data_IF_072346744967
#
_entry.id   IF_072346744967
#
_cell.length_a   1.000
_cell.length_b   1.000
_cell.length_c   1.000
_cell.angle_alpha   90.00
_cell.angle_beta   90.00
_cell.angle_gamma   90.00
#
_symmetry.space_group_name_H-M   'P 1'
#
loop_
_entity.id
_entity.type
_entity.pdbx_description
1 polymer ?
#
# COMPACT_ATOMS: atom_id res chain seq x y z
N UNK A 1 4.46 -12.74 -15.30
CA UNK A 1 5.49 -12.95 -14.24
C UNK A 1 6.93 -12.14 -14.09
N UNK A 2 6.99 -11.35 -12.35
CA UNK A 2 7.91 -10.67 -12.29
C UNK A 2 9.20 -11.34 -11.58
N UNK A 3 10.45 -10.97 -12.29
CA UNK A 3 11.39 -11.91 -11.88
C UNK A 3 12.30 -11.42 -11.16
N UNK A 4 12.24 -11.15 -9.72
CA UNK A 4 12.84 -10.83 -8.56
C UNK A 4 13.55 -11.76 -7.95
N UNK A 5 15.13 -11.47 -7.91
CA UNK A 5 15.51 -12.23 -7.23
C UNK A 5 15.92 -12.78 -5.84
N UNK A 6 16.27 -13.91 -4.99
CA UNK A 6 15.88 -13.86 -3.49
C UNK A 6 17.35 -13.00 -2.99
N UNK A 7 16.60 -12.67 -1.71
CA UNK A 7 17.55 -11.22 -1.72
C UNK A 7 18.77 -11.86 -1.14
N UNK A 8 19.96 -11.16 -0.35
CA UNK A 8 21.65 -11.73 -0.17
C UNK A 8 21.04 -12.18 1.39
N UNK A 9 20.05 -11.73 2.32
CA UNK A 9 20.03 -12.46 3.54
C UNK A 9 19.25 -13.00 3.78
N UNK A 10 18.21 -13.59 2.53
CA UNK A 10 17.54 -14.99 2.84
C UNK A 10 18.50 -15.78 2.42
N UNK A 11 19.26 -15.97 1.19
CA UNK A 11 20.22 -16.69 0.45
C UNK A 11 21.31 -17.05 2.43
N UNK A 12 21.69 -15.93 2.82
CA UNK A 12 22.58 -16.36 4.19
C UNK A 12 21.66 -16.97 4.77
N UNK A 13 20.30 -17.07 5.09
CA UNK A 13 19.71 -18.05 5.86
C UNK A 13 18.96 -18.75 5.49
N UNK A 14 19.38 -19.50 4.48
CA UNK A 14 19.01 -20.33 3.46
C UNK A 14 17.41 -20.42 3.49
N UNK A 15 16.65 -19.37 3.44
CA UNK A 15 15.40 -18.75 3.41
C UNK A 15 15.07 -18.86 1.97
N UNK A 16 13.98 -20.14 1.20
CA UNK A 16 13.27 -19.85 -0.26
C UNK A 16 13.04 -18.01 -0.38
N UNK A 17 12.81 -18.19 -1.41
CA UNK A 17 12.89 -16.65 -2.25
C UNK A 17 10.84 -16.58 -1.50
N UNK A 18 10.75 -15.10 -1.40
CA UNK A 18 9.57 -15.32 -0.72
C UNK A 18 8.20 -15.07 -2.34
N UNK A 19 6.94 -15.35 -1.59
CA UNK A 19 6.16 -14.77 -3.09
C UNK A 19 5.82 -13.92 -2.91
N UNK A 20 6.16 -13.22 -4.49
CA UNK A 20 6.15 -11.85 -4.86
C UNK A 20 5.23 -12.01 -6.31
N UNK A 21 3.84 -11.50 -6.37
CA UNK A 21 2.72 -11.42 -7.35
C UNK A 21 2.33 -10.39 -7.72
N UNK A 22 2.18 -9.97 -8.77
CA UNK A 22 1.36 -8.67 -9.06
C UNK A 22 0.57 -8.74 -10.15
N UNK A 23 -1.11 -8.47 -10.02
CA UNK A 23 -2.13 -8.43 -10.63
C UNK A 23 -2.06 -7.45 -11.15
N UNK A 24 -2.34 -7.02 -12.42
CA UNK A 24 -2.60 -5.47 -13.07
C UNK A 24 -4.45 -5.72 -13.99
N UNK A 25 -5.14 -6.25 -13.13
CA UNK A 25 -6.71 -6.25 -14.36
C UNK A 25 -6.77 -4.98 -14.51
N UNK A 26 -7.08 -4.33 -15.75
CA UNK A 26 -7.80 -3.27 -15.99
C UNK A 26 -8.37 -3.52 -17.31
N UNK A 27 -9.13 -2.43 -17.61
CA UNK A 27 -10.05 -2.22 -19.04
C UNK A 27 -10.04 -0.79 -18.61
N UNK A 28 -10.54 -0.81 -20.73
CA UNK A 28 -10.50 0.68 -20.53
C UNK A 28 -12.00 0.71 -21.76
N UNK A 29 -13.04 1.39 -21.84
CA UNK A 29 -14.25 2.01 -22.29
C UNK A 29 -14.30 2.90 -22.78
N UNK A 30 -14.41 3.56 -24.37
CA UNK A 30 -14.72 4.87 -24.93
C UNK A 30 -15.60 4.63 -26.38
N UNK A 31 -16.41 6.00 -26.63
CA UNK A 31 -17.13 6.08 -27.35
C UNK A 31 -18.20 7.00 -27.50
N UNK A 32 -18.76 7.21 -28.42
CA UNK A 32 -19.74 8.28 -28.31
C UNK A 32 -20.97 8.31 -27.52
N UNK A 33 -21.38 8.99 -26.69
CA UNK A 33 -22.22 8.95 -25.30
C UNK A 33 -23.88 9.03 -26.16
N UNK A 34 -24.42 8.27 -27.05
CA UNK A 34 -25.84 8.53 -27.30
C UNK A 34 -26.48 7.58 -26.44
N UNK A 35 -27.73 8.09 -25.54
CA UNK A 35 -28.76 7.60 -25.00
C UNK A 35 -30.28 7.59 -25.84
N UNK A 36 -30.14 6.11 -26.25
CA UNK A 36 -31.37 6.55 -27.09
C UNK A 36 -32.73 6.60 -26.27
N UNK A 37 -33.89 6.86 -26.81
CA UNK A 37 -35.64 7.59 -26.50
C UNK A 37 -35.88 6.29 -26.04
N UNK A 38 -35.78 5.01 -26.82
CA UNK A 38 -36.64 4.00 -26.25
C UNK A 38 -36.24 3.16 -24.97
N UNK A 39 -35.22 3.80 -24.38
CA UNK A 39 -34.45 3.14 -22.86
C UNK A 39 -34.60 4.55 -21.36
N UNK A 40 -34.08 5.57 -22.02
CA UNK A 40 -33.79 6.70 -21.31
C UNK A 40 -35.55 7.55 -21.39
N UNK A 41 -36.10 7.66 -22.53
CA UNK A 41 -37.33 8.34 -22.46
C UNK A 41 -37.06 10.23 -22.39
N UNK A 42 -37.72 10.85 -21.40
CA UNK A 42 -37.39 11.86 -21.87
C UNK A 42 -35.48 12.80 -21.58
N UNK A 43 -34.70 11.58 -21.11
CA UNK A 43 -33.30 11.83 -20.92
C UNK A 43 -32.61 11.44 -22.24
N UNK A 44 -33.37 11.11 -23.09
CA UNK A 44 -32.60 10.45 -24.49
C UNK A 44 -31.69 11.72 -24.65
N UNK A 45 -30.70 11.56 -25.75
CA UNK A 45 -29.36 12.06 -26.09
C UNK A 45 -28.46 11.62 -26.79
N UNK A 46 -28.26 12.41 -28.36
CA UNK A 46 -27.60 11.74 -29.48
C UNK A 46 -26.45 12.58 -29.14
N UNK A 47 -25.52 11.79 -28.86
CA UNK A 47 -24.10 12.97 -28.91
C UNK A 47 -23.28 12.10 -29.94
N UNK A 48 -23.79 11.61 -30.76
CA UNK A 48 -22.64 10.81 -31.75
C UNK A 48 -21.49 11.38 -32.35
N UNK A 49 -21.81 12.97 -32.89
CA UNK A 49 -20.86 13.63 -33.38
C UNK A 49 -20.26 14.78 -32.41
N UNK A 50 -20.41 14.92 -31.31
CA UNK A 50 -20.30 15.96 -30.38
C UNK A 50 -19.82 15.78 -29.01
N UNK A 51 -20.18 14.49 -28.39
CA UNK A 51 -20.05 14.18 -27.05
C UNK A 51 -19.59 12.74 -27.00
N UNK A 52 -18.27 12.47 -26.39
CA UNK A 52 -17.41 11.58 -25.80
C UNK A 52 -17.34 11.03 -24.78
N UNK A 53 -16.75 9.98 -24.83
CA UNK A 53 -16.36 9.33 -22.95
C UNK A 53 -15.35 8.48 -23.20
N UNK A 54 -14.72 8.30 -21.73
CA UNK A 54 -13.21 7.37 -22.04
C UNK A 54 -13.08 7.36 -20.31
N UNK A 55 -13.54 6.28 -20.29
CA UNK A 55 -13.45 5.37 -19.19
C UNK A 55 -12.59 4.55 -18.66
N UNK A 56 -11.31 4.32 -18.08
CA UNK A 56 -10.74 3.50 -17.58
C UNK A 56 -10.66 3.05 -16.13
N UNK A 57 -10.08 1.42 -15.94
CA UNK A 57 -10.72 1.29 -14.41
C UNK A 57 -8.69 0.06 -14.67
N UNK A 58 -8.40 0.58 -13.41
CA UNK A 58 -7.38 -0.35 -13.24
C UNK A 58 -7.53 -0.64 -11.79
N UNK A 59 -7.20 -1.96 -11.39
CA UNK A 59 -6.60 -2.86 -9.95
C UNK A 59 -5.32 -3.40 -10.60
N UNK A 60 -4.59 -2.52 -9.88
CA UNK A 60 -3.19 -3.40 -8.96
C UNK A 60 -3.28 -4.08 -7.73
N UNK A 61 -2.85 -5.04 -8.03
CA UNK A 61 -2.42 -6.24 -6.22
C UNK A 61 -0.72 -6.37 -6.45
N UNK A 62 -0.25 -6.32 -5.32
CA UNK A 62 1.15 -6.75 -5.39
C UNK A 62 0.90 -7.61 -4.33
N UNK A 63 1.03 -8.78 -4.19
CA UNK A 63 0.79 -9.98 -3.28
C UNK A 63 2.05 -9.97 -2.88
N UNK A 64 2.99 -9.58 -1.26
CA UNK A 64 4.09 -9.39 -0.88
C UNK A 64 3.82 -10.15 0.24
N UNK A 65 4.91 -10.62 0.98
CA UNK A 65 4.95 -11.20 2.23
C UNK A 65 6.42 -10.77 3.14
N UNK A 66 6.27 -10.12 4.09
CA UNK A 66 7.53 -9.52 5.17
C UNK A 66 7.63 -10.92 6.03
N UNK A 67 9.29 -10.66 6.60
CA UNK A 67 9.38 -11.47 7.36
C UNK A 67 10.24 -11.20 8.66
N UNK A 68 9.62 -11.50 9.62
CA UNK A 68 9.98 -11.59 10.78
C UNK A 68 10.92 -12.46 11.31
N UNK A 69 12.09 -11.71 11.57
CA UNK A 69 13.50 -12.98 11.79
C UNK A 69 14.46 -12.37 13.12
N UNK A 70 13.98 -12.99 14.04
CA UNK A 70 14.32 -12.19 15.58
C UNK A 70 14.50 -13.17 16.68
N UNK A 71 14.80 -13.07 17.52
CA UNK A 71 14.95 -13.79 18.90
C UNK A 71 13.77 -13.44 19.53
N UNK A 72 12.86 -14.21 20.86
CA UNK A 72 12.05 -14.35 21.45
C UNK A 72 12.07 -14.77 23.14
N UNK A 73 11.55 -14.40 24.03
CA UNK A 73 11.90 -15.22 25.35
C UNK A 73 11.29 -16.32 25.33
N UNK A 74 11.86 -17.38 26.05
CA UNK A 74 12.06 -18.89 26.12
C UNK A 74 10.14 -18.61 27.51
N UNK A 75 10.94 -17.88 28.66
CA UNK A 75 10.35 -17.25 29.71
C UNK A 75 9.06 -16.28 29.54
N UNK A 76 7.78 -16.62 29.43
CA UNK A 76 6.81 -15.73 29.21
C UNK A 76 6.38 -14.80 29.80
N UNK A 77 6.15 -13.71 30.12
CA UNK A 77 5.19 -13.39 30.99
C UNK A 77 3.52 -12.63 30.56
N UNK A 78 3.05 -13.09 31.52
CA UNK A 78 1.95 -13.68 31.86
C UNK A 78 0.74 -12.23 31.08
N UNK A 79 1.74 -10.40 31.89
CA UNK A 79 0.85 -9.43 31.82
C UNK A 79 1.32 -8.86 29.54
N UNK A 80 2.29 -9.44 29.64
CA UNK A 80 2.83 -9.17 28.07
C UNK A 80 3.09 -10.48 27.41
N UNK A 81 1.70 -11.34 26.81
CA UNK A 81 2.51 -12.46 25.86
C UNK A 81 2.86 -12.54 24.59
N UNK A 82 3.95 -12.57 24.15
CA UNK A 82 5.05 -12.68 23.06
C UNK A 82 4.79 -14.21 22.26
N UNK A 83 4.42 -13.80 20.83
CA UNK A 83 4.99 -15.04 20.38
C UNK A 83 5.77 -16.08 20.89
N UNK A 84 5.23 -17.66 20.89
CA UNK A 84 6.58 -18.51 21.32
C UNK A 84 7.33 -18.73 20.14
N UNK A 85 8.98 -19.20 20.49
CA UNK A 85 9.63 -19.36 19.98
C UNK A 85 9.69 -20.62 18.45
N UNK A 86 9.99 -19.96 17.20
CA UNK A 86 9.30 -21.06 16.11
C UNK A 86 10.02 -22.50 16.03
N UNK A 87 11.74 -22.27 16.70
CA UNK A 87 12.53 -23.03 17.08
C UNK A 87 13.11 -23.24 18.29
N UNK A 88 12.24 -23.66 19.03
CA UNK A 88 12.53 -23.58 20.55
C UNK A 88 13.56 -24.62 21.29
N UNK A 89 14.42 -25.14 20.42
CA UNK A 89 15.60 -25.96 20.63
C UNK A 89 16.66 -25.11 20.41
N UNK A 90 16.80 -24.24 19.58
CA UNK A 90 17.91 -23.18 19.17
C UNK A 90 18.36 -22.01 20.11
N UNK A 91 18.47 -22.03 21.45
CA UNK A 91 18.15 -21.83 22.77
C UNK A 91 19.60 -20.73 22.60
N UNK A 92 19.58 -19.86 23.03
CA UNK A 92 20.70 -18.47 23.13
C UNK A 92 20.57 -17.64 24.28
N UNK A 93 21.25 -17.02 24.99
CA UNK A 93 21.38 -16.01 26.28
C UNK A 93 21.35 -14.93 25.92
N UNK A 94 20.68 -14.05 25.62
CA UNK A 94 20.87 -12.45 25.36
C UNK A 94 22.02 -11.80 26.48
N UNK A 95 22.13 -10.53 25.81
CA UNK A 95 23.50 -9.43 26.13
C UNK A 95 22.59 -8.30 27.07
N UNK A 96 22.22 -8.81 28.20
CA UNK A 96 22.33 -8.14 29.46
C UNK A 96 22.90 -7.00 29.52
N UNK A 97 22.67 -5.83 29.85
CA UNK A 97 22.69 -4.56 30.14
C UNK A 97 24.07 -5.15 32.04
N UNK A 98 22.50 -6.31 32.98
CA UNK A 98 23.23 -6.88 34.05
C UNK A 98 23.27 -8.35 34.20
N UNK A 99 24.15 -9.11 34.68
CA UNK A 99 23.97 -10.63 34.25
C UNK A 99 22.61 -11.28 35.16
N UNK A 100 21.73 -10.55 35.93
CA UNK A 100 20.33 -11.29 36.40
C UNK A 100 19.35 -10.67 35.90
N UNK A 101 19.46 -9.97 34.76
CA UNK A 101 18.17 -9.55 33.37
C UNK A 101 18.79 -10.56 31.97
N UNK A 102 19.89 -11.33 32.22
CA UNK A 102 19.94 -12.11 30.83
C UNK A 102 19.12 -13.37 30.82
N UNK A 103 17.92 -13.24 30.01
CA UNK A 103 17.04 -14.18 29.57
C UNK A 103 17.53 -15.46 28.57
N UNK A 104 17.13 -16.89 28.63
CA UNK A 104 17.08 -17.18 27.67
C UNK A 104 15.85 -16.94 26.27
N UNK A 105 16.48 -16.90 25.19
CA UNK A 105 15.64 -16.28 24.29
C UNK A 105 16.25 -17.46 23.01
N UNK A 106 14.98 -17.69 21.54
CA UNK A 106 14.89 -18.97 20.93
C UNK A 106 14.17 -17.75 19.58
N UNK A 107 14.69 -18.33 18.28
CA UNK A 107 14.26 -18.29 17.36
C UNK A 107 13.19 -18.26 16.65
N UNK A 108 12.55 -16.89 16.86
CA UNK A 108 11.06 -16.68 16.21
C UNK A 108 11.39 -15.51 14.94
N UNK A 109 10.65 -17.12 13.87
CA UNK A 109 10.75 -16.48 12.24
C UNK A 109 9.46 -17.20 11.75
N UNK A 110 8.50 -15.48 11.26
CA UNK A 110 7.37 -15.88 10.60
C UNK A 110 7.45 -15.02 9.83
N UNK A 111 6.68 -15.59 8.68
CA UNK A 111 6.09 -15.03 7.45
C UNK A 111 4.69 -14.41 7.51
N UNK A 112 4.68 -12.79 6.86
CA UNK A 112 3.28 -11.95 7.08
C UNK A 112 3.32 -11.36 6.15
N UNK A 113 1.85 -11.38 5.71
CA UNK A 113 1.24 -10.93 4.19
C UNK A 113 1.17 -9.79 3.87
N UNK A 114 1.64 -8.97 3.66
CA UNK A 114 1.58 -7.86 3.57
C UNK A 114 1.58 -6.93 2.05
N UNK A 115 -0.59 -7.22 1.30
CA UNK A 115 -0.30 -7.15 0.03
C UNK A 115 -0.47 -5.39 -0.11
N UNK A 116 -0.40 -4.96 -1.33
CA UNK A 116 -0.03 -3.48 -1.47
C UNK A 116 -1.22 -3.75 -2.87
N UNK A 117 -2.80 -2.67 -2.20
CA UNK A 117 -3.81 -2.96 -3.69
C UNK A 117 -3.91 -1.45 -4.03
N UNK A 118 -3.71 -1.17 -5.10
CA UNK A 118 -4.11 0.35 -5.85
C UNK A 118 -5.74 -0.03 -6.56
N UNK A 119 -6.73 0.96 -6.29
CA UNK A 119 -7.60 0.76 -7.33
C UNK A 119 -7.80 2.18 -8.56
N UNK A 120 -7.47 2.71 -9.19
CA UNK A 120 -7.98 3.69 -9.93
C UNK A 120 -8.84 3.51 -10.78
N UNK A 121 -10.03 4.77 -11.03
CA UNK A 121 -10.85 5.06 -12.01
C UNK A 121 -10.85 6.16 -12.75
N UNK A 122 -10.43 6.37 -13.88
CA UNK A 122 -10.85 7.63 -14.33
C UNK A 122 -12.27 7.68 -15.41
N UNK A 123 -12.85 8.97 -15.27
CA UNK A 123 -13.84 9.13 -16.57
C UNK A 123 -13.79 10.66 -16.92
N UNK A 124 -13.40 10.26 -18.20
CA UNK A 124 -13.68 11.48 -19.18
C UNK A 124 -14.48 11.88 -19.63
N UNK A 125 -15.16 13.00 -19.84
CA UNK A 125 -16.37 13.16 -20.92
C UNK A 125 -15.73 14.72 -21.93
N UNK A 126 -15.96 14.25 -22.78
CA UNK A 126 -15.80 15.73 -24.07
C UNK A 126 -16.60 15.84 -24.39
N UNK A 127 -17.15 17.60 -24.71
CA UNK A 127 -18.82 17.62 -25.32
C UNK A 127 -18.18 19.02 -26.19
N UNK A 128 -18.29 18.58 -28.42
CA UNK A 128 -18.17 19.75 -28.35
C UNK A 128 -19.60 20.72 -28.60
N UNK A 129 -19.65 21.93 -27.84
CA UNK A 129 -21.41 22.58 -27.74
C UNK A 129 -21.74 22.94 -29.23
N UNK A 130 -20.49 23.68 -29.97
CA UNK A 130 -20.45 23.65 -31.53
C UNK A 130 -18.50 24.20 -31.79
N UNK A 131 -18.61 24.72 -33.16
CA UNK A 131 -17.51 24.34 -34.31
C UNK A 131 -15.79 25.13 -33.20
N UNK A 132 -16.84 26.22 -32.55
CA UNK A 132 -15.75 27.04 -31.50
C UNK A 132 -15.80 27.08 -30.30
N UNK A 133 -16.85 26.26 -29.55
CA UNK A 133 -16.49 25.75 -28.13
C UNK A 133 -16.80 24.27 -27.91
N UNK A 134 -15.81 23.71 -27.06
CA UNK A 134 -15.37 23.06 -26.42
C UNK A 134 -15.32 22.74 -24.79
N UNK A 135 -16.12 21.83 -24.39
CA UNK A 135 -15.73 21.71 -22.55
C UNK A 135 -15.51 20.10 -22.35
N UNK A 136 -14.50 20.06 -21.54
CA UNK A 136 -13.90 19.04 -21.09
C UNK A 136 -14.62 18.52 -19.93
N UNK A 137 -15.00 17.11 -19.21
CA UNK A 137 -14.64 17.29 -17.80
C UNK A 137 -14.20 15.70 -17.34
N UNK A 138 -13.26 15.88 -16.33
CA UNK A 138 -12.51 14.77 -15.85
C UNK A 138 -12.76 14.25 -14.40
N UNK A 139 -13.27 13.37 -13.83
CA UNK A 139 -13.05 12.62 -12.42
C UNK A 139 -11.85 11.29 -12.55
N UNK A 140 -11.19 11.48 -11.18
CA UNK A 140 -10.31 10.60 -11.25
C UNK A 140 -10.60 10.05 -9.58
N UNK A 141 -10.48 8.80 -9.31
CA UNK A 141 -10.78 8.27 -8.11
C UNK A 141 -9.88 7.04 -8.00
N UNK A 142 -8.96 7.42 -6.67
CA UNK A 142 -7.50 6.60 -6.45
C UNK A 142 -7.97 5.79 -5.19
N UNK A 143 -7.68 4.65 -4.69
CA UNK A 143 -7.93 4.08 -3.61
C UNK A 143 -6.35 3.36 -3.12
N UNK A 144 -5.77 4.05 -2.79
CA UNK A 144 -4.70 2.90 -2.28
C UNK A 144 -4.86 1.77 -0.89
N UNK A 145 -4.28 1.11 -0.87
CA UNK A 145 -4.02 0.50 0.74
C UNK A 145 -2.44 -0.28 0.60
N UNK A 146 -1.69 -0.10 1.01
CA UNK A 146 -0.07 -0.26 1.51
C UNK A 146 -0.03 -1.15 2.61
N UNK A 147 0.37 -2.14 2.54
CA UNK A 147 0.51 -2.54 4.00
C UNK A 147 2.42 -3.20 3.77
N UNK A 148 2.98 -3.19 2.62
CA UNK A 148 4.43 -3.05 2.77
C UNK A 148 4.73 -1.77 3.26
N UNK A 149 5.74 -2.30 4.35
CA UNK A 149 6.43 -1.86 5.00
C UNK A 149 7.66 -1.43 5.00
N UNK A 150 8.09 -1.40 3.73
CA UNK A 150 9.39 -1.10 3.14
C UNK A 150 9.48 0.22 2.45
N UNK A 151 9.47 1.56 2.58
CA UNK A 151 10.18 2.46 1.52
C UNK A 151 11.16 2.95 2.08
N UNK A 152 12.24 2.17 1.75
CA UNK A 152 13.50 2.95 1.31
C UNK A 152 14.11 3.50 2.25
N UNK A 153 13.78 3.12 3.84
CA UNK A 153 14.42 4.42 4.33
C UNK A 153 14.30 3.39 6.30
N UNK A 154 15.41 3.71 6.91
CA UNK A 154 16.22 3.30 8.15
C UNK A 154 14.90 3.99 9.46
N UNK A 155 14.02 3.83 9.21
CA UNK A 155 12.66 4.32 9.76
C UNK A 155 11.17 3.37 10.75
N UNK A 156 11.96 2.38 11.85
CA UNK A 156 11.35 1.91 11.97
C UNK A 156 9.99 1.80 12.88
N UNK A 157 9.51 3.07 12.55
CA UNK A 157 7.83 3.57 13.34
C UNK A 157 7.01 3.73 12.48
N UNK A 158 7.47 3.78 10.86
CA UNK A 158 7.00 4.41 9.46
C UNK A 158 6.70 3.08 8.91
N UNK A 159 6.95 1.99 9.35
CA UNK A 159 7.12 0.74 8.88
C UNK A 159 5.92 -0.17 9.38
N UNK A 160 5.75 0.38 10.57
CA UNK A 160 4.48 -0.57 11.67
C UNK A 160 2.98 -0.30 10.94
N UNK A 161 2.68 1.09 10.18
CA UNK A 161 1.25 1.43 10.01
C UNK A 161 1.48 1.23 8.20
N UNK A 162 0.42 0.57 7.81
CA UNK A 162 -0.46 0.54 6.50
C UNK A 162 -0.89 1.85 6.12
N UNK A 163 -0.30 1.88 4.98
CA UNK A 163 -0.68 3.63 4.50
C UNK A 163 -1.91 3.54 3.62
N UNK A 164 -2.67 3.88 3.95
CA UNK A 164 -4.32 4.42 2.72
C UNK A 164 -3.83 5.76 2.53
N UNK A 165 -4.39 5.66 1.27
CA UNK A 165 -5.03 6.92 0.70
C UNK A 165 -5.79 6.94 -0.29
N UNK A 166 -6.52 7.73 0.00
CA UNK A 166 -7.68 8.61 -1.26
C UNK A 166 -8.01 9.57 -1.39
N UNK A 167 -7.77 9.15 -2.86
CA UNK A 167 -7.95 10.37 -3.84
C UNK A 167 -8.82 11.27 -4.77
N UNK A 168 -10.05 11.79 -4.93
CA UNK A 168 -10.81 12.33 -5.43
C UNK A 168 -10.25 13.34 -5.94
N UNK A 169 -10.08 13.48 -7.14
CA UNK A 169 -10.48 14.56 -8.32
C UNK A 169 -11.41 15.23 -9.34
N UNK A 170 -12.14 16.07 -9.35
CA UNK A 170 -12.83 16.71 -10.44
C UNK A 170 -11.67 18.08 -11.57
N UNK A 171 -12.15 17.99 -12.64
CA UNK A 171 -11.41 18.91 -13.55
C UNK A 171 -12.59 19.13 -14.33
N UNK A 172 -12.64 20.22 -14.58
CA UNK A 172 -13.28 21.20 -16.34
C UNK A 172 -12.61 22.23 -16.78
N UNK A 173 -12.51 21.79 -17.95
CA UNK A 173 -11.96 22.73 -18.71
C UNK A 173 -12.72 23.35 -20.07
N UNK A 174 -13.37 24.30 -20.49
CA UNK A 174 -13.93 24.95 -21.17
C UNK A 174 -12.79 25.57 -22.21
N UNK A 175 -12.95 25.80 -23.37
CA UNK A 175 -12.02 26.40 -24.68
C UNK A 175 -13.35 26.97 -25.58
N UNK A 176 -13.18 28.22 -25.62
CA UNK A 176 -14.25 28.93 -26.56
C UNK A 176 -13.20 29.92 -27.48
N UNK A 177 -13.26 29.72 -28.70
CA UNK A 177 -12.64 30.45 -29.99
C UNK A 177 -13.25 31.98 -30.46
N UNK A 178 -13.43 33.10 -29.79
CA UNK A 178 -13.99 34.36 -30.13
C UNK A 178 -14.21 34.70 -31.65
N UNK A 179 -12.38 34.47 -31.86
CA UNK A 179 -12.05 34.84 -33.16
C UNK A 179 -10.66 34.06 -33.57
N UNK A 180 -10.39 34.23 -34.92
CA UNK A 180 -8.80 33.34 -35.20
C UNK A 180 -7.95 34.02 -34.56
N UNK A 181 -7.68 35.12 -33.79
CA UNK A 181 -6.82 35.65 -33.47
C UNK A 181 -7.22 35.77 -31.40
N UNK A 182 -8.40 35.14 -31.09
CA UNK A 182 -8.87 35.27 -29.84
C UNK A 182 -9.49 33.93 -29.04
N UNK A 183 -8.70 33.69 -28.31
CA UNK A 183 -9.30 32.18 -27.69
C UNK A 183 -9.39 32.63 -26.25
N UNK A 184 -10.48 32.18 -25.84
CA UNK A 184 -10.38 32.10 -24.00
C UNK A 184 -10.36 30.43 -23.56
N UNK A 185 -9.57 30.18 -22.44
CA UNK A 185 -9.91 29.18 -21.83
C UNK A 185 -9.93 29.23 -20.50
N UNK A 186 -11.15 28.40 -19.71
CA UNK A 186 -10.93 28.60 -18.50
C UNK A 186 -10.91 26.91 -17.85
N UNK A 187 -10.15 27.06 -16.88
CA UNK A 187 -9.62 25.72 -16.13
C UNK A 187 -10.31 25.54 -14.42
N UNK A 188 -10.98 24.89 -13.87
CA UNK A 188 -11.44 24.43 -12.97
C UNK A 188 -10.58 23.26 -12.01
N UNK A 189 -10.05 22.92 -11.25
CA UNK A 189 -9.64 21.42 -10.60
C UNK A 189 -10.19 21.83 -9.63
N UNK A 190 -10.69 20.44 -9.06
CA UNK A 190 -11.07 20.08 -7.49
C UNK A 190 -10.40 19.17 -6.93
N UNK A 191 -9.51 18.73 -6.22
CA UNK A 191 -9.01 17.63 -5.33
C UNK A 191 -9.65 18.01 -4.03
N UNK A 192 -9.30 16.12 -3.66
CA UNK A 192 -9.45 15.59 -1.88
C UNK A 192 -8.25 14.59 -2.04
N UNK A 193 -7.34 15.10 -0.77
CA UNK A 193 -6.44 13.98 -0.61
C UNK A 193 -6.69 13.54 0.85
N UNK A 194 -7.10 12.14 1.26
CA UNK A 194 -6.86 12.13 2.52
C UNK A 194 -6.12 10.48 2.44
N UNK A 195 -4.94 11.37 2.88
CA UNK A 195 -4.10 10.43 3.35
C UNK A 195 -4.55 9.65 5.10
N UNK A 196 -4.68 8.25 5.22
CA UNK A 196 -4.43 7.73 6.35
C UNK A 196 -3.41 6.81 6.69
N UNK A 197 -3.49 6.46 8.32
CA UNK A 197 -2.27 5.47 8.44
C UNK A 197 -3.31 5.11 9.71
N UNK A 198 -3.58 3.67 9.71
CA UNK A 198 -4.70 2.72 10.24
C UNK A 198 -4.20 1.33 10.74
N UNK A 199 -3.95 1.71 11.95
CA UNK A 199 -3.55 0.57 12.95
C UNK A 199 -4.78 -0.67 12.63
N UNK A 200 -4.87 -1.57 12.19
CA UNK A 200 -5.76 -2.46 12.14
C UNK A 200 -6.48 -3.21 13.80
N UNK A 201 -5.37 -3.01 14.56
CA UNK A 201 -5.15 -3.64 16.03
C UNK A 201 -6.07 -2.78 16.99
N UNK A 202 -6.52 -1.71 16.65
CA UNK A 202 -6.83 -0.47 17.39
C UNK A 202 -5.86 0.65 18.13
N UNK A 203 -6.63 1.28 18.87
CA UNK A 203 -5.55 1.96 20.10
C UNK A 203 -4.31 1.28 20.72
N UNK A 204 -4.02 -0.18 20.85
CA UNK A 204 -3.32 -0.55 21.73
C UNK A 204 -1.91 -0.36 21.66
N UNK A 205 -0.80 -0.34 22.70
CA UNK A 205 0.23 0.02 22.49
C UNK A 205 1.43 -0.56 21.65
N UNK A 206 2.08 -0.21 20.83
CA UNK A 206 3.53 -1.16 20.15
C UNK A 206 4.07 -1.08 20.97
N UNK A 207 4.73 -2.50 21.18
CA UNK A 207 6.31 -1.89 21.96
C UNK A 207 7.55 -2.68 20.58
N UNK A 208 8.45 -1.70 20.68
CA UNK A 208 9.70 -2.45 20.09
C UNK A 208 10.70 -2.81 21.26
N UNK A 209 11.31 -4.31 20.75
CA UNK A 209 11.79 -4.87 21.89
C UNK A 209 12.73 -5.09 20.93
N UNK A 210 13.74 -4.42 21.32
CA UNK A 210 15.67 -4.66 20.98
C UNK A 210 16.36 -6.02 21.81
N UNK A 211 16.82 -7.09 20.98
CA UNK A 211 17.04 -8.18 21.82
C UNK A 211 18.63 -8.05 21.10
N UNK A 212 19.75 -8.13 22.07
CA UNK A 212 20.87 -8.63 21.93
C UNK A 212 21.43 -9.51 22.03
N UNK A 213 21.98 -10.63 20.94
CA UNK A 213 22.48 -12.15 21.01
C UNK A 213 23.85 -11.79 20.73
N UNK A 214 24.83 -12.36 21.65
CA UNK A 214 26.34 -12.49 21.49
C UNK A 214 26.75 -13.18 19.94
N UNK A 215 27.85 -12.48 19.34
CA UNK A 215 28.34 -13.84 17.93
C UNK A 215 28.92 -14.47 18.82
N UNK A 216 29.17 -15.87 18.47
CA UNK A 216 29.91 -16.56 18.70
C UNK A 216 31.52 -16.63 18.38
N UNK A 217 31.93 -16.62 19.66
CA UNK A 217 33.68 -16.42 19.56
C UNK A 217 34.01 -14.56 19.08
N UNK A 218 33.33 -14.30 19.67
CA UNK A 218 33.39 -12.41 19.37
C UNK A 218 33.51 -11.64 20.00
N UNK A 219 33.91 -10.79 20.56
CA UNK A 219 33.24 -9.64 21.47
C UNK A 219 32.05 -8.55 21.23
N UNK A 220 31.67 -9.28 19.79
CA UNK A 220 30.27 -8.76 19.70
C UNK A 220 29.51 -9.02 19.68
N UNK A 221 27.91 -8.62 19.45
CA UNK A 221 26.77 -8.87 19.27
C UNK A 221 25.73 -8.62 18.38
N UNK A 222 24.78 -9.30 17.54
CA UNK A 222 23.72 -9.25 16.51
C UNK A 222 22.77 -8.75 17.37
N UNK A 223 22.23 -7.71 17.06
CA UNK A 223 20.84 -6.88 17.67
C UNK A 223 19.69 -7.16 16.59
N UNK A 224 18.89 -7.98 17.31
CA UNK A 224 17.49 -8.15 16.27
C UNK A 224 16.30 -7.45 17.18
N UNK A 225 15.34 -6.97 16.21
CA UNK A 225 14.25 -5.75 16.64
C UNK A 225 12.72 -6.82 16.44
N UNK A 226 12.22 -6.85 17.50
CA UNK A 226 10.85 -7.37 17.47
C UNK A 226 10.05 -6.27 17.78
N UNK A 227 8.73 -6.56 17.15
CA UNK A 227 7.59 -5.23 17.01
C UNK A 227 6.21 -5.88 17.67
N UNK A 228 5.84 -5.82 18.52
CA UNK A 228 4.98 -6.52 19.14
C UNK A 228 3.73 -5.52 19.76
N UNK A 229 2.95 -5.96 19.80
CA UNK A 229 1.10 -5.29 19.99
C UNK A 229 0.43 -5.03 18.68
N UNK A 230 -0.46 -4.16 18.62
CA UNK A 230 -1.36 -3.78 17.18
C UNK A 230 -0.60 -3.04 16.41
N UNK A 231 -0.17 -3.42 15.68
CA UNK A 231 0.64 -2.72 14.06
C UNK A 231 -0.30 -2.83 13.13
N UNK A 232 -0.26 -2.44 12.00
CA UNK A 232 -1.30 -3.31 10.81
C UNK A 232 -0.87 -4.43 10.18
N UNK A 233 -0.02 -4.65 10.91
CA UNK A 233 0.48 -6.33 10.27
C UNK A 233 0.13 -7.54 11.53
N UNK A 234 0.72 -7.14 12.69
CA UNK A 234 0.40 -7.65 14.19
C UNK A 234 -0.75 -7.47 14.70
N UNK A 235 -1.70 -8.43 14.39
CA UNK A 235 -2.64 -8.62 15.43
C UNK A 235 -1.69 -9.83 15.84
N UNK A 236 -1.07 -9.90 17.13
CA UNK A 236 -0.43 -10.54 17.98
C UNK A 236 -0.74 -9.83 19.31
#
# INVERSE_FOLDING_TARGET
MSANANTFRNNALGFKRLPLEEHNPGFTFSGPIDLPRKIFGPFAYSGRSRTFFFAAYEYNTLLDTAFIDTFVPLKQNPLFPLPAPTIPDAVQTERATAPTLAETVAPFISGLSTPSRNNIFTLRIDHAFNDLHNGSALYQLGRLSNLNQFTGGDRLAESLQARTRNTDAISYSDNYVFSPRLVNQARIQFSRLTPAVEARGGAKPVAIIDIDVPIAGTNGSDSHTLVAGSSTIGAT
#
